data_IF_387850412524
#
_entry.id   IF_387850412524
#
_cell.length_a   1.000
_cell.length_b   1.000
_cell.length_c   1.000
_cell.angle_alpha   90.00
_cell.angle_beta   90.00
_cell.angle_gamma   90.00
#
_symmetry.space_group_name_H-M   'P 1'
#
loop_
_entity.id
_entity.type
_entity.pdbx_description
1 polymer ?
#
# COMPACT_ATOMS: atom_id res chain seq x y z
N UNK A 1 -12.92 2.38 13.61
CA UNK A 1 -13.98 3.00 12.79
C UNK A 1 -15.00 3.77 13.98
N UNK A 2 -14.87 3.36 14.96
CA UNK A 2 -15.94 4.12 16.28
C UNK A 2 -15.11 5.74 16.04
N UNK A 3 -13.89 5.91 16.51
CA UNK A 3 -12.86 7.26 16.95
C UNK A 3 -13.40 8.04 15.70
N UNK A 4 -12.81 7.93 14.77
CA UNK A 4 -12.99 8.09 13.10
C UNK A 4 -14.24 8.34 12.56
N UNK A 5 -15.74 7.81 13.33
CA UNK A 5 -16.93 8.19 13.10
C UNK A 5 -17.15 9.64 14.11
N UNK A 6 -16.93 9.60 15.33
CA UNK A 6 -16.73 10.47 16.34
C UNK A 6 -16.14 11.88 15.91
N UNK A 7 -15.27 11.62 15.39
CA UNK A 7 -14.35 12.60 14.45
C UNK A 7 -15.31 13.41 12.89
N UNK A 8 -15.68 12.72 12.37
CA UNK A 8 -16.46 12.68 10.87
C UNK A 8 -18.09 14.04 11.72
N UNK A 9 -18.60 13.46 12.51
CA UNK A 9 -19.65 13.99 13.58
C UNK A 9 -19.19 14.97 13.82
N UNK A 10 -18.31 15.46 14.39
CA UNK A 10 -17.70 16.28 15.25
C UNK A 10 -17.35 17.69 13.81
N UNK A 11 -16.35 17.17 13.02
CA UNK A 11 -16.08 17.80 11.79
C UNK A 11 -17.68 18.68 11.06
N UNK A 12 -18.65 17.31 11.18
CA UNK A 12 -19.97 17.52 10.05
C UNK A 12 -20.70 18.73 11.16
N UNK A 13 -21.17 18.41 12.23
CA UNK A 13 -21.46 19.64 12.90
C UNK A 13 -20.76 21.17 13.33
N UNK A 14 -19.81 20.97 13.14
CA UNK A 14 -19.06 22.02 12.91
C UNK A 14 -18.99 23.04 11.61
N UNK A 15 -19.21 22.55 11.00
CA UNK A 15 -19.51 23.32 9.79
C UNK A 15 -20.91 23.73 9.28
N UNK A 16 -22.06 22.97 9.90
CA UNK A 16 -23.19 23.35 9.77
C UNK A 16 -23.20 24.27 10.53
N UNK A 17 -22.88 24.52 11.74
CA UNK A 17 -22.70 25.70 12.85
C UNK A 17 -22.15 27.14 11.91
N UNK A 18 -21.03 26.57 11.25
CA UNK A 18 -20.36 27.71 10.61
C UNK A 18 -20.30 27.65 9.14
N UNK A 19 -21.08 28.08 8.33
CA UNK A 19 -21.03 28.12 6.61
C UNK A 19 -20.03 28.54 5.96
N UNK A 20 -19.43 28.87 6.96
CA UNK A 20 -18.37 29.94 6.06
C UNK A 20 -16.71 28.69 6.50
N UNK A 21 -16.73 27.92 6.89
CA UNK A 21 -15.93 27.16 7.50
C UNK A 21 -15.51 26.18 5.91
N UNK A 22 -14.41 26.77 5.45
CA UNK A 22 -13.86 25.63 4.09
C UNK A 22 -12.53 25.14 4.51
N UNK A 23 -12.58 23.79 5.46
CA UNK A 23 -11.66 23.05 5.75
C UNK A 23 -11.42 21.82 4.89
N UNK A 24 -10.85 20.96 4.58
CA UNK A 24 -10.64 20.28 4.23
C UNK A 24 -9.25 19.10 5.07
N UNK A 25 -9.24 17.77 5.02
CA UNK A 25 -8.28 16.90 6.02
C UNK A 25 -7.99 15.54 5.33
N UNK A 26 -7.11 15.27 5.47
CA UNK A 26 -6.17 14.19 5.48
C UNK A 26 -5.86 13.39 6.28
N UNK A 27 -5.78 11.97 5.73
CA UNK A 27 -5.32 10.83 6.96
C UNK A 27 -4.90 9.57 6.22
N UNK A 28 -4.88 8.80 7.32
CA UNK A 28 -4.30 7.22 6.88
C UNK A 28 -5.50 6.63 7.21
N UNK A 29 -5.85 5.48 5.87
CA UNK A 29 -7.30 5.03 6.09
C UNK A 29 -6.77 3.12 5.64
N UNK A 30 -7.59 2.10 6.37
CA UNK A 30 -6.96 1.05 5.87
C UNK A 30 -8.14 0.42 5.32
N UNK A 31 -8.27 -0.35 4.40
CA UNK A 31 -9.26 -1.34 3.45
C UNK A 31 -10.04 -2.22 4.57
N UNK A 32 -11.31 -2.34 4.31
CA UNK A 32 -11.58 -3.80 5.00
C UNK A 32 -12.69 -4.25 4.70
N UNK A 33 -13.19 -5.76 4.77
CA UNK A 33 -13.96 -6.47 4.14
C UNK A 33 -15.33 -5.34 3.84
N UNK A 34 -15.69 -5.15 2.50
CA UNK A 34 -17.01 -4.59 1.94
C UNK A 34 -18.13 -4.52 3.05
N UNK A 35 -17.94 -5.87 3.66
CA UNK A 35 -19.68 -6.07 4.54
C UNK A 35 -19.39 -5.45 5.70
N UNK A 36 -18.29 -5.28 6.38
CA UNK A 36 -17.85 -4.73 7.43
C UNK A 36 -18.38 -3.28 7.29
N UNK A 37 -18.76 -2.53 6.55
CA UNK A 37 -18.65 -0.85 5.99
C UNK A 37 -19.72 -0.57 5.01
N UNK A 38 -20.47 0.29 5.03
CA UNK A 38 -21.35 0.56 3.90
C UNK A 38 -21.19 1.91 3.58
N UNK A 39 -21.93 2.19 2.51
CA UNK A 39 -21.63 3.31 1.68
C UNK A 39 -21.66 4.72 2.83
N UNK A 40 -22.25 4.60 3.60
CA UNK A 40 -23.39 5.70 4.02
C UNK A 40 -21.89 6.08 5.44
N UNK A 41 -20.92 5.49 5.74
CA UNK A 41 -19.18 5.36 6.28
C UNK A 41 -18.63 6.05 5.11
N UNK A 42 -18.48 6.29 3.83
CA UNK A 42 -17.69 6.81 2.91
C UNK A 42 -18.47 7.97 2.77
N UNK A 43 -19.53 8.00 2.52
CA UNK A 43 -20.52 9.43 2.37
C UNK A 43 -20.10 10.29 3.83
N UNK A 44 -20.33 9.83 4.78
CA UNK A 44 -19.67 10.86 6.01
C UNK A 44 -18.17 11.01 6.09
N UNK A 45 -17.54 10.52 5.53
CA UNK A 45 -16.34 10.40 5.62
C UNK A 45 -15.99 11.84 4.67
N UNK A 46 -16.66 11.99 3.66
CA UNK A 46 -16.70 12.89 2.28
C UNK A 46 -17.64 14.52 2.93
N UNK A 47 -18.33 13.83 3.81
CA UNK A 47 -19.30 15.12 4.64
C UNK A 47 -18.52 16.13 5.23
N UNK A 48 -17.66 15.01 6.07
CA UNK A 48 -16.89 16.15 7.15
C UNK A 48 -15.95 16.47 6.48
N UNK A 49 -15.37 16.60 5.33
CA UNK A 49 -14.45 17.31 4.52
C UNK A 49 -13.12 16.17 4.36
N UNK A 50 -12.90 15.58 4.20
CA UNK A 50 -11.71 13.99 4.08
C UNK A 50 -11.67 14.53 2.23
N UNK A 51 -10.30 14.78 1.75
CA UNK A 51 -10.12 15.31 0.18
C UNK A 51 -9.17 14.45 0.00
N UNK A 52 -7.87 13.59 1.14
CA UNK A 52 -7.31 13.10 0.29
C UNK A 52 -6.85 11.76 1.74
N UNK A 53 -6.75 10.64 1.43
CA UNK A 53 -6.31 9.14 2.10
C UNK A 53 -5.13 8.76 1.69
N UNK A 54 -4.44 7.90 2.49
CA UNK A 54 -3.23 7.44 2.11
C UNK A 54 -3.38 5.82 2.79
N UNK A 55 -3.64 5.19 1.55
CA UNK A 55 -4.15 3.83 1.93
C UNK A 55 -3.23 2.81 1.99
N UNK A 56 -2.86 1.66 2.61
CA UNK A 56 -1.90 0.81 3.06
C UNK A 56 -2.42 -0.18 1.80
N UNK A 57 -2.46 -0.56 0.43
CA UNK A 57 -2.83 -1.44 -0.22
C UNK A 57 -2.26 -3.16 -0.11
N UNK A 58 -0.33 -2.40 0.24
CA UNK A 58 0.73 -3.27 0.52
C UNK A 58 1.03 -4.30 -1.13
N UNK A 59 0.03 -5.17 -1.57
CA UNK A 59 -0.05 -5.96 -2.95
C UNK A 59 -1.46 -5.97 -3.47
N UNK A 60 -1.41 -6.94 -4.65
CA UNK A 60 -2.28 -7.24 -5.48
C UNK A 60 -2.59 -8.97 -4.90
N UNK A 61 -2.13 -9.29 -3.96
CA UNK A 61 -1.93 -10.94 -4.15
C UNK A 61 -3.45 -10.69 -2.47
N UNK A 62 -4.05 -11.21 -2.24
CA UNK A 62 -4.69 -11.83 -1.53
C UNK A 62 -4.15 -12.34 -0.62
N UNK A 63 -3.61 -13.31 -0.98
CA UNK A 63 -2.67 -14.30 -0.05
C UNK A 63 -1.99 -13.82 0.92
N UNK A 64 -1.01 -12.94 -0.14
CA UNK A 64 0.18 -12.32 0.99
C UNK A 64 -0.74 -11.22 1.77
N UNK A 65 -1.58 -10.15 1.54
CA UNK A 65 -2.46 -9.37 2.24
C UNK A 65 -2.88 -10.09 3.73
N UNK A 66 -3.35 -11.15 3.54
CA UNK A 66 -3.63 -12.31 4.55
C UNK A 66 -2.58 -12.96 5.43
N UNK A 67 -1.38 -13.08 4.94
CA UNK A 67 -0.19 -13.08 5.55
C UNK A 67 0.17 -12.04 6.22
N UNK A 68 0.33 -10.66 5.75
CA UNK A 68 0.04 -9.32 6.46
C UNK A 68 -0.70 -9.13 7.52
N UNK A 69 -1.95 -10.08 7.82
CA UNK A 69 -2.88 -9.52 8.88
C UNK A 69 -3.66 -8.42 8.07
N UNK A 70 -3.78 -8.38 7.03
CA UNK A 70 -4.66 -7.79 6.08
C UNK A 70 -5.31 -8.66 5.90
N UNK A 71 -7.37 -8.03 6.18
CA UNK A 71 -8.08 -8.75 6.06
C UNK A 71 -9.45 -8.37 4.85
N UNK A 72 -8.86 -7.95 4.31
CA UNK A 72 -9.49 -7.21 2.90
C UNK A 72 -9.25 -8.00 1.53
N UNK A 73 -9.91 -8.16 0.35
CA UNK A 73 -9.82 -8.81 -0.88
C UNK A 73 -9.28 -7.86 -1.45
N UNK A 74 -8.84 -7.79 -2.88
CA UNK A 74 -8.57 -7.22 -4.08
C UNK A 74 -9.98 -6.42 -4.62
N UNK A 75 -11.35 -7.16 -4.36
CA UNK A 75 -12.48 -6.77 -4.48
C UNK A 75 -13.04 -6.02 -3.46
N UNK A 76 -12.64 -6.36 -2.52
CA UNK A 76 -13.29 -5.03 -1.45
C UNK A 76 -12.31 -3.77 -1.79
N UNK A 77 -10.87 -3.85 -1.87
CA UNK A 77 -10.36 -2.51 -2.17
C UNK A 77 -10.94 -1.90 -3.46
N UNK A 78 -11.55 -2.63 -4.59
CA UNK A 78 -12.02 -1.93 -5.63
C UNK A 78 -12.92 -1.58 -5.21
N UNK A 79 -14.10 -1.65 -4.19
CA UNK A 79 -15.33 -1.76 -4.01
C UNK A 79 -15.23 0.04 -3.31
N UNK A 80 -13.83 0.14 -2.42
CA UNK A 80 -13.79 1.22 -1.71
C UNK A 80 -13.22 2.38 -2.46
N UNK A 81 -12.75 2.04 -4.05
CA UNK A 81 -12.14 2.80 -4.97
C UNK A 81 -13.32 3.66 -5.83
N UNK A 82 -14.12 2.91 -6.38
CA UNK A 82 -15.78 3.31 -6.54
C UNK A 82 -16.44 4.19 -5.62
N UNK A 83 -16.27 4.16 -4.26
CA UNK A 83 -17.15 5.13 -3.11
C UNK A 83 -15.76 5.85 -3.16
N UNK A 84 -14.73 5.80 -3.28
CA UNK A 84 -14.10 7.27 -3.07
C UNK A 84 -14.34 8.25 -4.77
N UNK A 85 -14.37 7.36 -5.86
CA UNK A 85 -14.53 7.90 -7.02
C UNK A 85 -16.20 8.67 -6.31
N UNK A 86 -16.99 8.15 -6.31
CA UNK A 86 -18.36 8.34 -6.31
C UNK A 86 -18.34 9.88 -5.18
N UNK A 87 -17.89 9.99 -4.13
CA UNK A 87 -17.28 10.81 -3.68
C UNK A 87 -16.56 11.52 -3.24
N UNK A 88 -16.12 11.59 -4.38
CA UNK A 88 -14.78 12.68 -5.06
C UNK A 88 -13.17 12.68 -3.60
N UNK A 89 -13.25 11.51 -3.11
CA UNK A 89 -12.11 11.03 -1.82
C UNK A 89 -11.01 10.84 -3.25
N UNK A 90 -9.69 11.35 -3.06
CA UNK A 90 -8.67 10.89 -3.76
C UNK A 90 -7.78 10.26 -2.52
N UNK A 91 -7.27 9.02 -2.99
CA UNK A 91 -6.18 8.26 -2.53
C UNK A 91 -4.67 8.41 -3.06
N UNK A 92 -4.01 7.70 -1.95
CA UNK A 92 -2.47 7.72 -2.47
C UNK A 92 -2.22 5.24 -1.94
N UNK A 93 -1.99 5.26 -2.49
CA UNK A 93 -1.79 3.76 -2.44
C UNK A 93 -0.42 3.65 -2.14
N UNK A 94 -0.04 2.89 -1.16
CA UNK A 94 1.45 2.03 -0.29
C UNK A 94 1.20 1.04 -0.58
N UNK A 95 2.56 0.74 -1.31
CA UNK A 95 2.98 -1.04 -1.85
C UNK A 95 3.98 -1.52 -1.21
N UNK A 96 4.37 -3.04 -1.09
CA UNK A 96 4.94 -3.68 -0.18
C UNK A 96 5.42 -4.11 -1.77
N UNK A 97 6.36 -4.92 -2.29
CA UNK A 97 7.37 -5.80 -3.05
C UNK A 97 8.07 -6.51 -2.48
N UNK A 98 8.12 -8.00 -2.85
CA UNK A 98 8.96 -8.99 -2.21
C UNK A 98 8.16 -9.07 -0.54
N UNK A 99 7.22 -9.20 -0.27
CA UNK A 99 7.05 -9.02 1.33
C UNK A 99 7.49 -11.25 1.44
N UNK A 100 7.65 -11.36 2.68
CA UNK A 100 8.29 -13.01 2.83
C UNK A 100 7.72 -14.08 1.89
N UNK A 101 6.17 -13.60 2.40
CA UNK A 101 5.63 -15.13 1.51
C UNK A 101 4.74 -15.00 -0.16
N UNK A 102 5.71 -13.76 -1.05
CA UNK A 102 5.03 -13.72 -2.19
C UNK A 102 5.86 -14.66 -2.58
N UNK A 103 5.09 -15.14 -3.64
CA UNK A 103 5.83 -15.85 -4.50
C UNK A 103 5.55 -15.36 -6.09
N UNK A 104 5.60 -16.22 -7.39
CA UNK A 104 5.65 -15.40 -8.68
C UNK A 104 4.45 -14.93 -9.28
N UNK A 105 3.57 -15.90 -8.69
CA UNK A 105 1.84 -15.63 -8.98
C UNK A 105 1.67 -14.48 -8.01
N UNK A 106 1.99 -14.19 -6.82
CA UNK A 106 1.03 -13.50 -6.65
C UNK A 106 2.07 -11.88 -6.82
N UNK A 107 2.91 -12.00 -7.05
CA UNK A 107 3.70 -10.64 -7.64
C UNK A 107 3.26 -10.70 -9.10
N UNK A 108 2.71 -11.21 -10.10
CA UNK A 108 1.98 -10.90 -10.81
C UNK A 108 0.79 -10.51 -10.87
N UNK A 109 -0.29 -10.85 -10.02
CA UNK A 109 -1.07 -10.42 -9.69
C UNK A 109 -1.15 -9.05 -9.29
N UNK A 110 0.07 -8.45 -8.32
CA UNK A 110 0.23 -6.80 -8.72
C UNK A 110 0.45 -6.23 -9.68
N UNK A 111 1.40 -6.78 -10.63
CA UNK A 111 1.58 -6.10 -11.76
C UNK A 111 0.42 -6.31 -12.43
N UNK A 112 -0.90 -6.91 -12.70
CA UNK A 112 -2.34 -7.05 -12.85
C UNK A 112 -2.95 -5.85 -12.74
N UNK A 113 -2.67 -5.49 -11.51
CA UNK A 113 -3.63 -4.42 -10.53
C UNK A 113 -3.39 -3.40 -11.36
N UNK A 114 -2.21 -2.70 -12.09
CA UNK A 114 -1.87 -1.37 -12.77
C UNK A 114 -3.14 -1.49 -14.33
N UNK A 115 -3.05 -1.93 -14.94
CA UNK A 115 -4.04 -1.93 -16.26
C UNK A 115 -5.68 -2.21 -15.41
N UNK A 116 -5.91 -3.02 -14.38
CA UNK A 116 -7.63 -3.27 -13.91
C UNK A 116 -7.74 -2.09 -13.37
N UNK A 117 -7.05 -1.41 -12.40
CA UNK A 117 -7.18 -0.03 -11.86
C UNK A 117 -7.20 1.24 -12.96
N UNK A 118 -6.39 1.05 -13.62
CA UNK A 118 -6.20 2.64 -14.73
C UNK A 118 -7.62 3.34 -14.78
N UNK A 119 -9.05 2.97 -14.59
CA UNK A 119 -10.11 3.95 -14.46
C UNK A 119 -9.89 4.58 -13.20
N UNK A 120 -9.16 3.96 -12.34
CA UNK A 120 -9.41 5.29 -11.13
C UNK A 120 -8.32 6.50 -11.24
N UNK A 121 -6.99 5.77 -11.81
CA UNK A 121 -6.06 6.59 -12.16
C UNK A 121 -6.85 8.24 -13.13
N UNK A 122 -7.40 7.23 -14.04
CA UNK A 122 -8.27 8.26 -15.17
C UNK A 122 -8.98 9.33 -14.43
N UNK A 123 -9.66 8.97 -13.51
CA UNK A 123 -10.65 9.90 -13.12
C UNK A 123 -9.96 10.38 -11.20
N UNK A 124 -8.80 10.59 -11.05
CA UNK A 124 -8.15 11.16 -10.73
C UNK A 124 -8.42 10.78 -9.15
N UNK A 125 -8.96 9.73 -8.93
CA UNK A 125 -9.49 8.81 -7.73
C UNK A 125 -8.07 8.48 -7.02
N UNK A 126 -7.06 7.54 -7.84
CA UNK A 126 -5.74 7.30 -7.47
C UNK A 126 -5.19 8.62 -8.10
N UNK A 127 -4.27 9.06 -7.15
CA UNK A 127 -3.41 10.38 -7.48
C UNK A 127 -2.30 10.31 -6.90
N UNK A 128 -1.91 9.13 -6.25
CA UNK A 128 -0.45 8.38 -6.09
C UNK A 128 -0.04 7.25 -5.93
N UNK A 129 1.03 6.75 -6.31
CA UNK A 129 1.27 5.65 -5.80
C UNK A 129 2.64 5.33 -5.06
N UNK A 130 2.59 5.15 -3.95
CA UNK A 130 3.82 4.56 -3.07
C UNK A 130 4.20 3.30 -3.58
N UNK A 131 5.39 2.63 -3.94
CA UNK A 131 6.01 1.49 -4.41
C UNK A 131 7.04 1.42 -3.79
N UNK A 132 7.22 1.68 -2.16
CA UNK A 132 7.97 1.41 -0.98
C UNK A 132 9.79 1.06 -1.13
N UNK A 133 9.95 0.88 -0.02
CA UNK A 133 11.81 0.46 -0.44
C UNK A 133 11.79 -0.67 -0.52
N UNK A 134 12.94 -1.87 -0.19
CA UNK A 134 13.28 -2.88 -0.01
C UNK A 134 13.03 -3.40 1.35
N UNK A 135 11.88 -4.53 1.74
CA UNK A 135 11.23 -4.85 2.89
C UNK A 135 12.40 -4.60 3.97
N UNK A 136 12.16 -4.32 5.19
CA UNK A 136 13.42 -4.57 5.75
C UNK A 136 12.69 -5.40 7.06
N UNK A 137 13.34 -6.15 7.54
CA UNK A 137 13.04 -7.26 8.51
C UNK A 137 13.45 -6.74 10.11
N UNK A 138 12.44 -5.87 10.71
CA UNK A 138 13.26 -5.44 12.48
C UNK A 138 12.75 -6.41 13.04
N UNK A 139 13.37 -7.14 14.46
CA UNK A 139 13.55 -8.08 15.21
C UNK A 139 11.83 -7.69 16.02
N UNK A 140 11.50 -6.00 16.25
CA UNK A 140 10.03 -6.53 17.04
C UNK A 140 9.04 -5.77 15.85
N UNK A 141 9.28 -6.29 14.65
CA UNK A 141 8.14 -6.15 13.63
C UNK A 141 7.48 -7.74 13.73
N UNK A 142 6.21 -8.32 13.61
CA UNK A 142 4.97 -9.38 13.05
C UNK A 142 6.39 -10.39 12.65
N UNK A 143 7.43 -10.38 11.67
CA UNK A 143 7.54 -10.55 11.05
C UNK A 143 9.18 -11.13 11.47
N UNK A 144 9.68 -10.36 11.83
CA UNK A 144 10.65 -10.20 12.90
C UNK A 144 10.88 -11.42 14.11
N UNK A 145 9.56 -11.14 14.54
CA UNK A 145 9.18 -12.35 15.66
C UNK A 145 8.61 -13.74 15.53
N UNK A 146 8.86 -13.92 14.30
CA UNK A 146 8.86 -15.17 13.10
C UNK A 146 9.82 -15.70 12.49
N UNK A 147 10.91 -15.08 12.76
CA UNK A 147 12.56 -14.94 11.81
C UNK A 147 12.58 -16.91 12.18
N UNK A 148 12.87 -17.42 13.00
CA UNK A 148 12.72 -18.77 13.48
C UNK A 148 11.97 -19.86 12.32
N UNK A 149 10.60 -19.68 12.62
CA UNK A 149 9.54 -20.15 11.62
C UNK A 149 9.61 -20.40 10.22
N UNK A 150 9.95 -18.90 9.70
CA UNK A 150 10.58 -18.61 8.24
C UNK A 150 11.85 -18.75 7.90
N UNK A 151 12.87 -19.90 8.94
CA UNK A 151 13.84 -20.13 8.65
C UNK A 151 14.50 -18.47 7.98
N UNK A 152 14.80 -17.76 8.48
CA UNK A 152 15.18 -16.35 7.96
C UNK A 152 16.88 -16.28 8.87
N UNK A 153 17.75 -15.92 7.30
CA UNK A 153 19.19 -15.24 7.64
C UNK A 153 19.27 -14.24 6.99
N UNK A 154 20.38 -13.72 7.35
CA UNK A 154 20.84 -12.53 7.18
C UNK A 154 22.30 -11.95 7.05
N UNK A 155 22.43 -11.45 5.67
CA UNK A 155 23.59 -11.07 5.36
C UNK A 155 24.09 -9.78 5.80
N UNK A 156 25.30 -10.13 6.68
CA UNK A 156 25.76 -8.79 7.44
C UNK A 156 24.98 -8.40 8.67
N UNK A 157 24.23 -9.06 9.18
CA UNK A 157 23.05 -8.52 9.72
C UNK A 157 22.36 -7.19 9.61
N UNK A 158 22.17 -7.41 8.08
CA UNK A 158 21.40 -6.33 7.54
C UNK A 158 20.18 -6.63 7.66
N UNK A 159 19.20 -6.03 7.82
CA UNK A 159 17.76 -6.23 8.01
C UNK A 159 17.07 -6.08 6.61
N UNK A 160 17.48 -5.53 5.30
CA UNK A 160 17.53 -5.61 4.48
C UNK A 160 17.83 -7.10 3.63
N UNK A 161 19.09 -7.56 4.07
CA UNK A 161 20.02 -8.48 3.58
C UNK A 161 19.15 -10.03 4.09
N UNK A 162 17.72 -10.07 3.76
CA UNK A 162 17.34 -11.20 4.54
C UNK A 162 16.93 -12.23 3.32
N UNK A 163 17.56 -13.70 3.44
CA UNK A 163 16.81 -14.62 3.23
C UNK A 163 15.82 -15.74 4.09
N UNK A 164 15.08 -16.38 3.69
CA UNK A 164 14.09 -17.07 4.41
C UNK A 164 14.19 -18.88 3.18
N UNK A 165 14.49 -19.73 4.18
CA UNK A 165 14.28 -20.75 4.05
C UNK A 165 13.01 -21.66 3.43
N UNK A 166 12.01 -21.03 3.73
CA UNK A 166 10.56 -20.76 3.37
C UNK A 166 10.14 -20.48 1.78
N UNK A 167 11.04 -19.65 1.54
CA UNK A 167 10.86 -18.93 0.36
C UNK A 167 11.87 -18.80 -0.49
N UNK A 168 12.99 -19.73 -0.43
CA UNK A 168 14.24 -19.42 -1.10
C UNK A 168 14.52 -18.89 -2.44
N UNK A 169 13.78 -18.46 -3.35
CA UNK A 169 13.05 -18.18 -4.43
C UNK A 169 13.01 -16.73 -4.30
N UNK A 170 13.28 -16.20 -3.53
CA UNK A 170 12.66 -14.90 -3.20
C UNK A 170 13.85 -14.11 -2.55
N UNK A 171 15.31 -14.47 -2.88
CA UNK A 171 16.45 -13.71 -2.35
C UNK A 171 16.33 -12.29 -2.59
N UNK A 172 17.29 -11.44 -2.50
CA UNK A 172 17.46 -10.71 -2.55
C UNK A 172 17.26 -9.59 -4.00
N UNK A 173 17.66 -9.97 -4.99
CA UNK A 173 17.81 -9.60 -6.46
C UNK A 173 16.92 -10.13 -7.43
N UNK A 174 15.74 -10.94 -6.54
CA UNK A 174 14.27 -10.92 -7.07
C UNK A 174 13.54 -10.22 -6.59
N UNK A 175 13.79 -9.59 -5.25
CA UNK A 175 13.25 -8.72 -4.27
C UNK A 175 13.07 -7.15 -5.68
N UNK A 176 14.84 -7.12 -6.19
CA UNK A 176 14.97 -5.92 -6.45
C UNK A 176 14.14 -6.05 -8.21
N UNK A 177 14.22 -7.12 -8.69
CA UNK A 177 13.89 -7.29 -10.19
C UNK A 177 12.30 -6.77 -10.07
N UNK A 178 11.59 -7.48 -8.98
CA UNK A 178 10.41 -7.19 -8.47
C UNK A 178 9.93 -5.93 -8.35
N UNK A 179 10.92 -5.08 -7.74
CA UNK A 179 10.47 -3.90 -7.61
C UNK A 179 10.49 -3.27 -8.98
N UNK A 180 11.98 -3.56 -9.93
CA UNK A 180 12.03 -2.93 -10.90
C UNK A 180 11.05 -3.03 -11.80
N UNK A 181 9.99 -4.16 -11.72
CA UNK A 181 9.14 -4.87 -12.86
C UNK A 181 7.91 -3.69 -12.22
N UNK A 182 7.68 -4.06 -10.70
CA UNK A 182 6.14 -3.02 -10.71
C UNK A 182 6.30 -1.23 -11.03
N UNK A 183 7.57 -1.20 -10.63
CA UNK A 183 7.93 0.50 -11.38
C UNK A 183 7.62 0.72 -12.98
N UNK A 184 7.95 -0.14 -13.82
CA UNK A 184 8.09 -0.49 -15.19
C UNK A 184 6.32 -0.41 -15.54
N UNK A 185 5.79 -1.47 -14.62
CA UNK A 185 4.17 -0.87 -15.05
C UNK A 185 3.79 -0.20 -14.91
N UNK A 186 3.85 0.49 -13.62
CA UNK A 186 3.23 2.03 -13.15
C UNK A 186 3.59 2.73 -14.14
N UNK A 187 4.67 3.04 -14.49
CA UNK A 187 5.25 3.66 -15.71
C UNK A 187 4.00 3.75 -16.96
N UNK A 188 4.01 2.35 -17.43
CA UNK A 188 3.39 1.82 -18.58
C UNK A 188 2.09 2.22 -18.52
N UNK A 189 1.33 2.41 -17.54
CA UNK A 189 0.08 2.58 -17.08
C UNK A 189 -0.16 4.17 -16.82
N UNK A 190 0.65 4.83 -16.61
CA UNK A 190 1.04 5.94 -16.48
C UNK A 190 -0.14 6.54 -14.75
N UNK A 191 0.73 5.55 -13.94
CA UNK A 191 0.46 5.73 -12.57
C UNK A 191 1.24 6.83 -11.76
N UNK A 192 0.28 7.85 -11.23
CA UNK A 192 1.75 8.73 -10.09
C UNK A 192 2.08 8.23 -9.26
N UNK A 193 3.40 8.08 -10.00
CA UNK A 193 4.08 7.54 -8.48
C UNK A 193 4.96 8.95 -7.92
N UNK A 194 4.61 8.59 -6.51
CA UNK A 194 4.83 9.56 -6.00
C UNK A 194 6.47 9.86 -5.69
N UNK A 195 6.91 10.64 -6.42
CA UNK A 195 8.73 10.60 -6.74
C UNK A 195 9.18 11.32 -5.43
N UNK A 196 9.85 10.79 -4.73
CA UNK A 196 10.82 10.90 -3.91
C UNK A 196 12.16 10.60 -4.51
N UNK A 197 12.97 11.82 -4.64
CA UNK A 197 14.43 12.15 -4.63
C UNK A 197 15.09 10.77 -4.19
N UNK A 198 15.26 11.31 -3.38
CA UNK A 198 15.53 9.70 -2.11
C UNK A 198 15.37 8.57 -2.17
N UNK A 199 14.70 7.95 -3.63
CA UNK A 199 13.85 6.79 -3.26
C UNK A 199 14.68 6.03 -4.79
N UNK A 200 15.05 6.79 -5.42
CA UNK A 200 15.93 6.33 -7.23
C UNK A 200 17.03 6.81 -6.60
N UNK A 201 17.75 7.64 -5.54
CA UNK A 201 19.02 6.75 -5.01
C UNK A 201 19.00 5.95 -3.94
N UNK A 202 18.08 5.67 -3.28
CA UNK A 202 17.73 4.43 -2.52
C UNK A 202 17.89 3.11 -3.44
N UNK A 203 17.17 2.78 -4.65
CA UNK A 203 17.19 2.03 -5.40
C UNK A 203 18.78 1.49 -6.02
N UNK A 204 19.26 3.21 -6.39
CA UNK A 204 20.49 3.01 -6.98
C UNK A 204 21.81 2.62 -5.83
N UNK A 205 21.41 3.10 -4.51
CA UNK A 205 22.48 2.50 -3.32
C UNK A 205 21.81 0.94 -3.08
N UNK A 206 20.95 0.87 -3.14
CA UNK A 206 20.71 -0.95 -2.96
C UNK A 206 20.94 -1.88 -3.94
N UNK A 207 21.32 -1.82 -5.26
CA UNK A 207 21.65 -2.29 -6.23
C UNK A 207 23.31 -2.12 -6.28
N UNK A 208 23.98 -1.01 -5.70
CA UNK A 208 25.56 -1.22 -5.43
C UNK A 208 25.93 -1.97 -4.13
N UNK A 209 24.76 -1.65 -2.99
CA UNK A 209 25.10 -2.75 -2.00
C UNK A 209 24.79 -4.42 -2.35
N UNK A 210 23.88 -4.48 -3.10
CA UNK A 210 23.82 -5.59 -3.75
C UNK A 210 24.86 -6.57 -4.28
N UNK A 211 25.74 -5.63 -5.09
CA UNK A 211 27.09 -5.84 -5.88
C UNK A 211 28.28 -5.73 -4.86
N UNK A 212 28.60 -5.19 -4.08
CA UNK A 212 29.45 -5.06 -2.62
C UNK A 212 29.09 -6.55 -1.66
N UNK A 213 28.22 -7.05 -1.90
CA UNK A 213 27.55 -8.36 -1.11
C UNK A 213 28.15 -9.49 -2.07
N UNK A 214 28.72 -9.24 -3.48
CA UNK A 214 28.75 -10.36 -4.55
C UNK A 214 30.49 -10.68 -4.02
#
# INVERSE_FOLDING_TARGET
MKMLNELCDVLIDYKQKNPGANFKWRGQYIFRPKHTVNEEHIKKLADSGVDYLIVGLETGSDKVRYSMNKKHTTDDAEWFLEMFKKYKIQCRLLMITGYVTEELDDHRRTLELFSRWQKFVASETITGIELGSILMILDNSPVGQQKHELEMSFVNDKPYAWHSGKNPELDMFERVRRRIETHREAIKYNWPITRSLYRLNTIKHNLLEVVELM
#
